data_IF_900724989781
#
_entry.id   IF_900724989781
#
_cell.length_a   1.000
_cell.length_b   1.000
_cell.length_c   1.000
_cell.angle_alpha   90.00
_cell.angle_beta   90.00
_cell.angle_gamma   90.00
#
_symmetry.space_group_name_H-M   'P 1'
#
loop_
_entity.id
_entity.type
_entity.pdbx_description
1 polymer ?
#
# COMPACT_ATOMS: atom_id res chain seq x y z
N UNK A 1 1.43 19.37 -15.87
CA UNK A 1 1.11 18.14 -15.08
C UNK A 1 1.92 17.29 -14.80
N UNK A 2 2.59 16.36 -15.55
CA UNK A 2 2.78 15.48 -15.05
C UNK A 2 3.96 15.44 -14.33
N UNK A 3 5.37 16.70 -14.12
CA UNK A 3 6.20 16.90 -13.72
C UNK A 3 5.64 17.25 -12.01
N UNK A 4 5.04 17.60 -11.69
CA UNK A 4 4.20 18.43 -11.07
C UNK A 4 3.66 16.82 -9.69
N UNK A 5 2.87 15.86 -10.47
CA UNK A 5 1.91 14.94 -10.27
C UNK A 5 3.36 14.03 -9.53
N UNK A 6 4.46 13.56 -10.09
CA UNK A 6 5.72 13.03 -9.75
C UNK A 6 6.17 13.70 -8.23
N UNK A 7 6.17 14.70 -8.59
CA UNK A 7 6.86 15.22 -7.18
C UNK A 7 5.69 15.12 -6.01
N UNK A 8 5.09 15.64 -6.38
CA UNK A 8 3.61 15.55 -4.88
C UNK A 8 3.64 13.73 -4.62
N UNK A 9 3.00 13.00 -5.73
CA UNK A 9 3.56 11.37 -5.17
C UNK A 9 4.64 11.15 -4.28
N UNK A 10 5.91 11.87 -5.24
CA UNK A 10 7.57 11.21 -3.87
C UNK A 10 7.01 11.82 -2.70
N UNK A 11 6.66 13.29 -2.06
CA UNK A 11 6.40 13.65 -0.92
C UNK A 11 5.74 12.94 -0.50
N UNK A 12 4.36 12.80 -1.25
CA UNK A 12 2.90 11.52 -0.36
C UNK A 12 3.68 10.52 -0.17
N UNK A 13 4.27 9.98 -0.53
CA UNK A 13 5.05 8.51 -0.44
C UNK A 13 6.28 8.45 0.73
N UNK A 14 6.89 9.60 0.86
CA UNK A 14 7.89 10.26 1.95
C UNK A 14 7.02 10.11 3.23
N UNK A 15 6.00 11.19 3.29
CA UNK A 15 5.07 11.20 4.37
C UNK A 15 4.56 10.33 4.72
N UNK A 16 4.13 9.25 3.92
CA UNK A 16 3.12 8.11 4.47
C UNK A 16 4.36 6.84 5.69
N UNK A 17 5.50 7.54 5.70
CA UNK A 17 6.27 6.78 6.70
C UNK A 17 6.36 7.45 7.98
N UNK A 18 6.25 8.61 8.23
CA UNK A 18 6.37 9.46 9.54
C UNK A 18 5.19 10.06 10.06
N UNK A 19 3.76 10.48 9.32
CA UNK A 19 3.33 11.45 9.36
C UNK A 19 1.76 10.77 10.02
N UNK A 20 0.99 10.93 10.97
CA UNK A 20 -0.29 10.22 11.79
C UNK A 20 -1.19 10.35 10.33
N UNK A 21 -1.89 8.58 10.39
CA UNK A 21 -2.50 8.73 9.01
C UNK A 21 -3.38 9.39 8.72
N UNK A 22 -4.52 9.73 9.67
CA UNK A 22 -5.94 10.80 10.11
C UNK A 22 -5.06 12.08 9.03
N UNK A 23 -3.79 12.51 9.22
CA UNK A 23 -3.24 13.86 8.61
C UNK A 23 -2.73 13.53 7.68
N UNK A 24 -1.94 12.32 7.14
CA UNK A 24 -1.58 11.52 5.93
C UNK A 24 -2.62 12.05 4.73
N UNK A 25 -4.28 11.07 5.02
CA UNK A 25 -5.33 11.28 4.20
C UNK A 25 -5.65 12.36 3.74
N UNK A 26 -6.05 13.26 4.77
CA UNK A 26 -6.53 14.75 5.05
C UNK A 26 -5.93 15.53 4.20
N UNK A 27 -4.48 15.97 4.04
CA UNK A 27 -3.72 17.04 3.43
C UNK A 27 -3.18 16.70 2.16
N UNK A 28 -3.34 15.14 1.81
CA UNK A 28 -2.79 14.56 0.14
C UNK A 28 -4.04 14.15 -0.92
N UNK A 29 -3.59 14.10 -2.00
CA UNK A 29 -4.63 14.30 -3.26
C UNK A 29 -5.17 12.65 -2.96
N UNK A 30 -6.18 12.03 -3.61
CA UNK A 30 -6.71 10.95 -3.49
C UNK A 30 -5.92 9.73 -4.24
N UNK A 31 -5.14 10.33 -5.52
CA UNK A 31 -4.50 9.48 -6.21
C UNK A 31 -3.52 9.17 -5.62
N UNK A 32 -3.11 9.91 -5.50
CA UNK A 32 -1.78 9.90 -4.60
C UNK A 32 -1.28 9.30 -3.35
N UNK A 33 -2.27 9.00 -2.82
CA UNK A 33 -2.22 8.32 -1.70
C UNK A 33 -2.83 6.83 -1.54
N UNK A 34 -3.47 6.76 -2.84
CA UNK A 34 -3.54 5.34 -3.37
C UNK A 34 -2.29 4.93 -4.02
N UNK A 35 -1.40 5.04 -4.79
CA UNK A 35 -0.46 5.28 -5.49
C UNK A 35 0.59 5.05 -4.44
N UNK A 36 0.82 5.65 -3.71
CA UNK A 36 1.75 5.56 -2.48
C UNK A 36 1.54 4.54 -1.48
N UNK A 37 0.15 4.33 -1.12
CA UNK A 37 -0.27 2.79 -0.23
C UNK A 37 0.06 2.05 -1.48
N UNK A 38 0.09 1.93 -3.21
CA UNK A 38 0.49 0.71 -3.53
C UNK A 38 2.05 0.72 -3.64
N UNK A 39 2.67 1.36 -3.61
CA UNK A 39 4.01 1.15 -3.54
C UNK A 39 4.24 0.27 -2.12
N UNK A 40 3.80 1.04 -0.70
CA UNK A 40 3.91 0.84 0.34
C UNK A 40 3.68 -0.68 0.25
N UNK A 41 2.55 -1.39 0.17
CA UNK A 41 2.22 -2.76 -0.06
C UNK A 41 3.36 -3.77 -0.70
N UNK A 42 3.72 -3.09 -2.36
CA UNK A 42 4.19 -3.84 -2.58
C UNK A 42 6.06 -3.97 -1.99
N UNK A 43 6.21 -2.83 -1.14
CA UNK A 43 7.45 -3.04 -0.81
C UNK A 43 7.60 -3.86 0.45
N UNK A 44 6.43 -3.70 1.28
CA UNK A 44 6.05 -4.81 2.44
C UNK A 44 6.01 -6.02 1.99
N UNK A 45 4.97 -6.43 0.92
CA UNK A 45 4.63 -8.01 1.10
C UNK A 45 6.37 -8.51 0.82
N UNK A 46 7.11 -8.04 -0.83
CA UNK A 46 8.28 -7.88 -1.03
C UNK A 46 9.39 -8.58 -0.09
N UNK A 47 9.32 -7.48 0.88
CA UNK A 47 10.34 -7.95 1.81
C UNK A 47 9.91 -9.09 2.88
N UNK A 48 8.61 -9.20 3.37
CA UNK A 48 7.79 -10.66 3.75
C UNK A 48 8.35 -11.73 3.35
N UNK A 49 8.29 -11.86 1.77
CA UNK A 49 8.21 -12.67 0.96
C UNK A 49 10.03 -12.91 0.68
N UNK A 50 10.92 -12.44 0.77
CA UNK A 50 12.28 -12.59 0.82
C UNK A 50 13.14 -12.31 2.08
N UNK A 51 12.36 -13.08 3.14
CA UNK A 51 12.79 -13.35 4.56
C UNK A 51 13.25 -14.79 4.58
N UNK A 52 13.20 -15.57 3.69
CA UNK A 52 13.84 -16.70 3.87
C UNK A 52 13.09 -17.42 4.48
N UNK A 53 13.77 -18.48 5.07
CA UNK A 53 12.89 -19.54 6.18
C UNK A 53 11.83 -18.80 7.15
N UNK A 54 12.18 -17.45 6.89
CA UNK A 54 10.79 -16.59 8.05
C UNK A 54 9.70 -15.93 6.94
N UNK A 55 9.56 -15.98 5.72
CA UNK A 55 8.67 -15.81 4.72
C UNK A 55 7.60 -15.74 5.45
N UNK A 56 7.58 -16.95 5.79
CA UNK A 56 5.79 -17.79 6.14
C UNK A 56 5.61 -16.77 7.74
N UNK A 57 6.20 -16.54 8.82
CA UNK A 57 5.98 -15.75 9.78
C UNK A 57 5.60 -14.31 9.08
N UNK A 58 6.78 -13.97 8.43
CA UNK A 58 6.88 -12.19 8.47
C UNK A 58 5.37 -12.38 7.23
N UNK A 59 5.11 -13.04 6.29
CA UNK A 59 3.79 -12.92 5.66
C UNK A 59 2.45 -12.57 6.63
N UNK A 60 2.54 -13.26 7.84
CA UNK A 60 1.35 -13.69 8.99
C UNK A 60 1.25 -12.35 10.20
N UNK A 61 2.69 -12.40 9.90
CA UNK A 61 2.85 -10.72 10.69
C UNK A 61 2.19 -9.34 9.61
N UNK A 62 2.50 -9.32 8.50
CA UNK A 62 2.51 -8.44 7.82
C UNK A 62 0.93 -8.06 7.89
N UNK A 63 -0.01 -9.41 7.56
CA UNK A 63 -1.22 -9.45 7.50
C UNK A 63 -1.78 -8.94 8.84
N UNK A 64 -1.40 -8.99 9.91
CA UNK A 64 -1.87 -8.07 11.01
C UNK A 64 -2.05 -7.14 10.88
N UNK A 65 -0.35 -6.74 10.51
CA UNK A 65 -0.13 -5.02 10.56
C UNK A 65 -1.32 -4.42 9.27
N UNK A 66 -1.44 -5.42 8.40
CA UNK A 66 -2.47 -4.56 6.90
C UNK A 66 -3.79 -4.76 7.66
N UNK A 67 -3.90 -4.88 8.69
CA UNK A 67 -5.74 -5.53 9.59
C UNK A 67 -5.44 -3.99 10.47
N UNK A 68 -4.73 -4.18 10.91
CA UNK A 68 -4.49 -2.51 11.74
C UNK A 68 -4.74 -1.22 11.03
N UNK A 69 -3.88 -1.54 9.78
CA UNK A 69 -3.84 -0.36 9.39
C UNK A 69 -5.29 -0.14 8.87
N UNK A 70 -6.13 -1.22 8.48
CA UNK A 70 -7.75 -1.31 7.90
C UNK A 70 -8.47 -0.16 8.67
N UNK A 71 -8.17 -0.79 10.09
CA UNK A 71 -8.70 -0.20 11.55
C UNK A 71 -8.61 1.37 11.32
N UNK A 72 -7.55 1.40 11.21
CA UNK A 72 -7.07 3.22 11.65
C UNK A 72 -7.85 4.38 9.97
N UNK A 73 -7.77 3.31 8.66
CA UNK A 73 -8.82 3.74 7.91
C UNK A 73 -10.10 4.16 8.05
N UNK A 74 -10.91 3.28 9.00
CA UNK A 74 -11.93 2.68 8.87
C UNK A 74 -12.40 3.78 10.20
N UNK A 75 -11.20 4.03 11.20
CA UNK A 75 -11.55 5.15 11.98
C UNK A 75 -11.85 6.41 11.92
N UNK A 76 -11.23 6.88 10.87
CA UNK A 76 -11.37 8.11 10.27
C UNK A 76 -12.31 8.48 8.95
N UNK A 77 -13.32 7.27 8.77
CA UNK A 77 -14.62 7.20 8.40
C UNK A 77 -15.71 7.62 9.09
N UNK A 78 -15.07 7.46 10.27
CA UNK A 78 -16.47 7.97 11.38
C UNK A 78 -16.33 9.14 12.08
N UNK A 79 -15.56 9.95 11.51
CA UNK A 79 -15.50 11.35 11.90
C UNK A 79 -16.21 12.42 10.43
N UNK A 80 -15.77 13.22 11.23
CA UNK A 80 -16.74 14.50 10.42
C UNK A 80 -16.25 14.78 9.33
N UNK A 81 -16.41 14.13 8.06
CA UNK A 81 -15.12 14.63 6.56
C UNK A 81 -16.39 15.62 5.61
N UNK A 82 -15.53 16.00 4.93
CA UNK A 82 -16.69 16.54 3.70
C UNK A 82 -16.49 15.81 2.92
N UNK A 83 -17.69 15.63 2.07
CA UNK A 83 -17.66 14.50 0.78
C UNK A 83 -16.65 13.91 -0.27
N UNK A 84 -15.63 14.99 -0.27
CA UNK A 84 -14.35 15.14 -0.85
C UNK A 84 -13.35 14.10 -0.05
N UNK A 85 -12.88 14.43 1.24
CA UNK A 85 -12.34 13.62 2.12
C UNK A 85 -12.98 12.07 2.03
N UNK A 86 -14.19 12.17 2.62
CA UNK A 86 -14.71 10.98 2.65
C UNK A 86 -15.18 9.61 1.56
N UNK A 87 -14.79 10.43 -0.02
CA UNK A 87 -14.70 10.05 -1.26
C UNK A 87 -13.33 9.14 -1.65
N UNK A 88 -12.72 10.06 -0.85
CA UNK A 88 -11.52 9.83 -0.95
C UNK A 88 -10.85 8.57 -0.14
N UNK A 89 -11.27 8.45 1.23
CA UNK A 89 -10.88 7.79 2.27
C UNK A 89 -11.44 6.12 1.85
N UNK A 90 -12.78 6.38 1.24
CA UNK A 90 -13.39 5.07 0.96
C UNK A 90 -12.44 4.58 0.06
N UNK A 91 -12.39 5.08 -1.52
CA UNK A 91 -11.33 4.31 -2.72
C UNK A 91 -9.87 3.75 -2.19
N UNK A 92 -9.28 5.24 -0.97
CA UNK A 92 -8.30 4.29 -0.45
C UNK A 92 -8.52 2.50 0.21
N UNK A 93 -9.55 2.65 1.43
CA UNK A 93 -10.17 1.54 2.30
C UNK A 93 -10.18 0.30 0.88
N UNK A 94 -11.03 1.01 -0.23
CA UNK A 94 -11.57 -0.41 -1.26
C UNK A 94 -10.09 -1.09 -1.50
N UNK A 95 -9.17 -0.12 -2.20
CA UNK A 95 -7.74 -0.90 -2.60
C UNK A 95 -7.45 -1.33 -1.44
N UNK A 96 -7.05 -1.12 -0.35
CA UNK A 96 -6.27 -1.65 1.15
C UNK A 96 -6.96 -2.78 1.61
N UNK A 97 -8.12 -3.00 1.29
CA UNK A 97 -8.68 -4.32 1.44
C UNK A 97 -8.71 -4.99 0.33
N UNK A 98 -8.02 -5.22 -0.68
CA UNK A 98 -7.78 -6.19 -1.77
C UNK A 98 -6.48 -6.01 -1.64
N UNK A 99 -5.65 -5.37 -1.16
CA UNK A 99 -4.22 -5.56 -0.61
C UNK A 99 -4.11 -6.91 0.65
N UNK A 100 -5.17 -6.57 1.79
CA UNK A 100 -4.98 -7.15 2.42
C UNK A 100 -5.48 -8.90 2.09
N UNK A 101 -6.66 -8.82 1.13
CA UNK A 101 -6.90 -10.40 0.87
C UNK A 101 -6.03 -11.09 0.35
N UNK A 102 -5.07 -10.31 -0.69
CA UNK A 102 -3.54 -11.06 -1.38
C UNK A 102 -3.07 -11.34 -0.26
N UNK A 103 -2.67 -10.80 0.90
CA UNK A 103 -1.27 -10.67 1.91
C UNK A 103 -2.22 -12.42 2.22
N UNK A 104 -4.05 -12.34 2.63
CA UNK A 104 -3.79 -13.66 2.90
C UNK A 104 -4.14 -14.66 2.36
N UNK A 105 -4.10 -14.81 1.09
CA UNK A 105 -3.84 -15.57 -0.15
C UNK A 105 -2.78 -16.21 0.03
N UNK A 106 -1.44 -14.83 0.20
CA UNK A 106 -0.28 -15.31 0.33
C UNK A 106 0.19 -16.21 1.83
N UNK A 107 -0.51 -16.04 2.31
CA UNK A 107 -0.29 -16.77 3.96
C UNK A 107 -1.14 -18.29 3.75
N UNK A 108 -2.20 -18.26 3.31
CA UNK A 108 -2.93 -19.52 2.87
C UNK A 108 -2.22 -20.86 2.07
N UNK A 109 -1.89 -20.63 0.60
CA UNK A 109 -0.67 -20.83 -0.37
C UNK A 109 0.62 -21.20 0.40
N UNK A 110 1.18 -20.61 1.51
CA UNK A 110 2.35 -20.67 2.00
C UNK A 110 3.34 -20.14 1.28
N UNK A 111 3.39 -19.13 0.51
CA UNK A 111 3.66 -18.52 -0.66
C UNK A 111 5.16 -17.42 0.34
N UNK A 112 6.36 -17.82 -0.13
CA UNK A 112 7.74 -17.82 1.01
C UNK A 112 8.61 -16.89 0.07
N UNK A 113 8.42 -16.77 -1.52
CA UNK A 113 9.45 -16.35 -2.54
C UNK A 113 8.84 -15.22 -3.12
N UNK A 114 9.09 -13.84 -3.22
CA UNK A 114 8.96 -12.79 -4.31
C UNK A 114 8.49 -13.64 -5.51
N UNK A 115 9.16 -14.80 -5.78
CA UNK A 115 8.76 -15.34 -7.28
C UNK A 115 7.66 -16.27 -7.62
N UNK A 116 7.00 -16.29 -5.95
CA UNK A 116 6.06 -17.38 -6.21
C UNK A 116 4.30 -16.66 -6.94
N UNK A 117 3.64 -17.64 -7.95
CA UNK A 117 2.76 -16.99 -8.57
C UNK A 117 1.52 -15.94 -8.03
N UNK A 118 1.90 -17.02 -6.77
CA UNK A 118 0.23 -15.63 -6.44
C UNK A 118 0.72 -14.37 -5.79
N UNK A 119 1.96 -14.17 -6.13
CA UNK A 119 2.53 -12.78 -5.61
C UNK A 119 3.05 -12.33 -7.09
N UNK A 120 3.52 -12.79 -7.86
CA UNK A 120 3.88 -12.47 -9.35
C UNK A 120 2.67 -12.32 -10.47
N UNK A 121 1.62 -13.05 -10.20
CA UNK A 121 0.47 -12.34 -10.92
C UNK A 121 0.08 -10.97 -10.64
N UNK A 122 0.08 -10.42 -9.35
CA UNK A 122 -0.01 -8.90 -8.97
C UNK A 122 0.95 -7.91 -9.63
N UNK A 123 -0.45 -6.50 -9.82
CA UNK A 123 0.03 -5.43 -9.97
C UNK A 123 0.93 -5.01 -8.98
N UNK A 124 2.14 -4.60 -9.40
CA UNK A 124 3.08 -4.49 -8.57
C UNK A 124 3.74 -2.68 -8.71
N UNK A 125 3.81 -1.48 -7.59
CA UNK A 125 4.10 -0.12 -8.09
C UNK A 125 5.37 -0.33 -7.12
N UNK A 126 6.00 0.64 -7.84
CA UNK A 126 7.75 0.73 -7.17
C UNK A 126 8.03 2.22 -7.43
N UNK A 127 8.65 2.82 -6.77
CA UNK A 127 9.18 4.36 -6.99
C UNK A 127 10.87 3.46 -7.41
N UNK A 128 10.54 4.03 -8.61
CA UNK A 128 12.35 4.08 -9.38
C UNK A 128 12.60 5.05 -9.12
N UNK A 129 14.23 5.20 -8.46
CA UNK A 129 14.87 6.31 -8.35
C UNK A 129 15.82 6.81 -9.75
N UNK A 130 16.14 6.09 -10.12
CA UNK A 130 16.63 6.50 -11.67
C UNK A 130 15.88 7.06 -12.72
N UNK A 131 14.76 6.68 -12.97
CA UNK A 131 13.63 7.28 -13.68
C UNK A 131 13.23 8.26 -13.10
N UNK A 132 13.21 8.50 -11.78
CA UNK A 132 12.39 9.52 -10.69
C UNK A 132 11.08 9.46 -10.83
N UNK A 133 10.65 8.38 -10.67
CA UNK A 133 9.06 7.54 -11.27
C UNK A 133 8.46 6.62 -10.76
N UNK A 134 6.93 6.79 -10.63
CA UNK A 134 6.02 5.33 -10.29
C UNK A 134 6.28 4.27 -11.50
N UNK A 135 6.69 3.39 -11.18
CA UNK A 135 6.68 1.83 -12.62
C UNK A 135 6.13 0.86 -12.03
N UNK A 136 5.04 0.23 -12.93
CA UNK A 136 4.15 -0.81 -12.57
C UNK A 136 4.73 -1.90 -13.35
N UNK A 137 4.83 -3.15 -12.59
CA UNK A 137 4.90 -4.54 -13.07
C UNK A 137 4.12 -5.19 -12.95
N UNK A 138 3.88 -6.28 -14.03
CA UNK A 138 3.29 -7.39 -13.87
C UNK A 138 4.13 -8.40 -14.55
N UNK A 139 4.89 -8.82 -14.06
CA UNK A 139 5.72 -10.05 -14.91
C UNK A 139 6.14 -11.21 -14.21
#
# INVERSE_FOLDING_TARGET
MFASTKKHLYKVLEDSKAVKKEKWVKENQGQCIITAGQIVWTTECEKALADGEHSSKAVRQLKKKWVSYLNKLTAITRSKLSKIERNKTVSLITIEVHARDVIEKLSKTGASSPNDFEWVSQLRFYWDKDANDCVVKQV
#
